data_IF_114787069611
#
_entry.id   IF_114787069611
#
_cell.length_a   1.000
_cell.length_b   1.000
_cell.length_c   1.000
_cell.angle_alpha   90.00
_cell.angle_beta   90.00
_cell.angle_gamma   90.00
#
_symmetry.space_group_name_H-M   'P 1'
#
loop_
_entity.id
_entity.type
_entity.pdbx_description
1 polymer ?
#
# COMPACT_ATOMS: atom_id res chain seq x y z
N UNK A 1 -51.87 53.51 18.71
CA UNK A 1 -51.63 53.25 19.95
C UNK A 1 -50.70 52.13 20.72
N UNK A 2 -49.62 52.40 20.93
CA UNK A 2 -48.58 51.58 22.12
C UNK A 2 -48.52 49.77 21.88
N UNK A 3 -47.13 49.42 21.55
CA UNK A 3 -46.45 48.08 22.27
C UNK A 3 -47.54 46.84 22.73
N UNK A 4 -46.23 46.14 22.33
CA UNK A 4 -46.13 45.07 23.28
C UNK A 4 -44.50 44.06 22.57
N UNK A 5 -43.22 44.45 23.24
CA UNK A 5 -42.34 43.89 22.96
C UNK A 5 -42.49 42.36 23.96
N UNK A 6 -42.72 41.46 23.19
CA UNK A 6 -41.63 40.00 23.70
C UNK A 6 -40.90 39.36 23.30
N UNK A 7 -39.37 38.59 23.73
CA UNK A 7 -38.55 38.40 23.13
C UNK A 7 -39.01 36.66 23.11
N UNK A 8 -38.01 36.34 22.18
CA UNK A 8 -37.69 34.60 22.35
C UNK A 8 -36.46 34.46 21.51
N UNK A 9 -35.21 33.89 22.36
CA UNK A 9 -34.21 33.76 21.46
C UNK A 9 -34.35 32.32 22.07
N UNK A 10 -34.03 31.42 20.80
CA UNK A 10 -33.80 30.19 20.54
C UNK A 10 -33.31 29.64 18.85
N UNK A 11 -32.10 29.55 19.52
CA UNK A 11 -30.92 28.27 18.91
C UNK A 11 -30.86 28.25 16.87
N UNK A 12 -29.89 29.46 16.71
CA UNK A 12 -29.06 28.83 16.20
C UNK A 12 -28.67 27.55 16.10
N UNK A 13 -28.68 26.88 15.21
CA UNK A 13 -28.77 25.69 15.14
C UNK A 13 -28.64 24.76 13.67
N UNK A 14 -28.67 25.73 12.72
CA UNK A 14 -27.93 25.08 11.44
C UNK A 14 -26.43 24.29 12.23
N UNK A 15 -26.98 22.83 12.39
CA UNK A 15 -26.52 21.92 12.40
C UNK A 15 -25.42 21.95 11.05
N UNK A 16 -24.02 22.06 11.43
CA UNK A 16 -22.63 21.75 10.72
C UNK A 16 -22.47 20.66 11.28
N UNK A 17 -23.62 19.39 10.66
CA UNK A 17 -23.01 18.07 10.44
C UNK A 17 -21.94 18.18 9.27
N UNK A 18 -20.60 18.59 9.65
CA UNK A 18 -19.58 17.82 8.46
C UNK A 18 -20.05 17.18 7.60
N UNK A 19 -21.26 17.43 6.41
CA UNK A 19 -20.44 16.89 5.16
C UNK A 19 -18.92 17.45 4.71
N UNK A 20 -18.13 16.90 5.17
CA UNK A 20 -16.64 16.67 4.87
C UNK A 20 -16.87 16.13 3.86
N UNK A 21 -16.70 15.81 2.47
CA UNK A 21 -16.68 15.16 1.72
C UNK A 21 -15.84 14.01 1.99
N UNK A 22 -16.69 12.40 2.11
CA UNK A 22 -15.83 11.42 2.10
C UNK A 22 -15.10 11.71 1.00
N UNK A 23 -13.47 12.00 0.63
CA UNK A 23 -12.83 11.90 -0.06
C UNK A 23 -13.06 10.42 -1.00
N UNK A 24 -14.07 10.43 -1.85
CA UNK A 24 -14.18 9.01 -2.21
C UNK A 24 -13.11 9.09 -3.44
N UNK A 25 -12.24 7.69 -2.36
CA UNK A 25 -11.13 7.00 -2.94
C UNK A 25 -11.28 7.18 -4.29
N UNK A 26 -10.40 7.86 -5.05
CA UNK A 26 -10.86 7.11 -6.79
C UNK A 26 -10.58 5.80 -7.19
N UNK A 27 -11.39 5.06 -7.82
CA UNK A 27 -10.91 3.45 -8.04
C UNK A 27 -9.43 3.72 -8.48
N UNK A 28 -8.70 2.95 -7.35
CA UNK A 28 -7.10 2.72 -8.12
C UNK A 28 -7.41 1.36 -8.95
N UNK A 29 -6.10 1.25 -9.73
CA UNK A 29 -6.07 0.20 -10.60
C UNK A 29 -4.80 -0.68 -10.22
N UNK A 30 -4.28 -0.35 -9.00
CA UNK A 30 -3.38 -1.00 -7.77
C UNK A 30 -3.82 -1.98 -7.11
N UNK A 31 -3.70 -2.97 -7.54
CA UNK A 31 -4.64 -4.72 -6.90
C UNK A 31 -4.21 -3.98 -5.50
N UNK A 32 -2.80 -4.02 -5.01
CA UNK A 32 -2.42 -4.31 -3.41
C UNK A 32 -3.43 -2.89 -2.91
N UNK A 33 -3.43 -1.72 -3.66
CA UNK A 33 -3.87 -0.29 -2.77
C UNK A 33 -5.15 -0.57 -2.87
N UNK A 34 -6.14 -1.51 -3.52
CA UNK A 34 -7.47 -2.02 -3.86
C UNK A 34 -7.81 -2.82 -2.27
N UNK A 35 -6.91 -3.83 -2.34
CA UNK A 35 -7.02 -4.73 -1.46
C UNK A 35 -6.72 -4.60 0.25
N UNK A 36 -5.84 -3.23 0.14
CA UNK A 36 -5.83 -2.41 1.42
C UNK A 36 -6.55 -1.54 1.92
N UNK A 37 -7.13 -1.10 0.45
CA UNK A 37 -8.50 -0.03 1.14
C UNK A 37 -9.76 -0.78 1.28
N UNK A 38 -10.03 -2.18 0.78
CA UNK A 38 -10.98 -2.79 1.09
C UNK A 38 -11.14 -3.57 2.94
N UNK A 39 -10.14 -3.85 3.09
CA UNK A 39 -9.37 -4.37 4.41
C UNK A 39 -9.68 -3.46 5.28
N UNK A 40 -9.25 -1.93 4.68
CA UNK A 40 -9.19 -1.33 6.09
C UNK A 40 -11.02 -0.73 6.11
N UNK A 41 -11.48 -0.61 5.03
CA UNK A 41 -12.79 -0.67 5.18
C UNK A 41 -13.76 -1.52 5.82
N UNK A 42 -13.87 -2.82 5.97
CA UNK A 42 -14.30 -3.65 6.43
C UNK A 42 -13.62 -3.44 8.10
N UNK A 43 -12.75 -2.78 8.42
CA UNK A 43 -12.35 -2.99 9.31
C UNK A 43 -11.88 -1.59 9.67
N UNK A 44 -13.09 -0.53 10.01
CA UNK A 44 -12.59 1.25 10.70
C UNK A 44 -12.58 1.61 11.77
N UNK A 45 -12.48 0.02 12.87
CA UNK A 45 -11.97 0.04 14.10
C UNK A 45 -10.73 -0.35 14.92
N UNK A 46 -10.05 -0.66 13.14
CA UNK A 46 -8.38 -1.32 13.50
C UNK A 46 -7.76 0.30 12.85
N UNK A 47 -8.20 1.53 11.95
CA UNK A 47 -7.71 2.24 12.25
C UNK A 47 -8.06 3.74 12.69
N UNK A 48 -9.05 3.77 13.98
CA UNK A 48 -10.02 4.60 14.59
C UNK A 48 -9.20 4.35 16.14
N UNK A 49 -8.53 3.46 16.57
CA UNK A 49 -7.53 3.20 17.78
C UNK A 49 -6.67 3.90 18.05
N UNK A 50 -6.16 4.12 19.52
CA UNK A 50 -4.74 4.30 19.34
C UNK A 50 -3.98 3.42 19.70
N UNK A 51 -4.62 1.83 20.09
CA UNK A 51 -3.85 0.87 19.99
C UNK A 51 -4.29 0.00 18.74
N UNK A 52 -3.19 -0.81 17.88
CA UNK A 52 -3.48 -1.50 16.99
C UNK A 52 -4.47 -2.56 17.68
N UNK A 53 -5.47 -2.64 17.05
CA UNK A 53 -6.08 -3.91 17.53
C UNK A 53 -5.41 -5.49 17.26
N UNK A 54 -4.79 -6.38 17.63
CA UNK A 54 -4.07 -7.37 17.42
C UNK A 54 -4.73 -8.45 16.80
N UNK A 55 -5.71 -8.69 16.93
CA UNK A 55 -6.81 -9.79 16.18
C UNK A 55 -6.75 -9.45 14.80
N UNK A 56 -7.30 -7.83 14.32
CA UNK A 56 -6.98 -7.33 13.30
C UNK A 56 -5.80 -7.33 12.77
N UNK A 57 -4.70 -6.73 12.91
CA UNK A 57 -3.78 -6.71 12.82
C UNK A 57 -3.29 -8.08 11.94
N UNK A 58 -3.74 -9.19 13.21
CA UNK A 58 -3.17 -10.86 12.45
C UNK A 58 -4.29 -10.94 11.26
N UNK A 59 -5.44 -10.91 11.27
CA UNK A 59 -6.21 -10.91 10.36
C UNK A 59 -5.75 -10.10 8.96
N UNK A 60 -5.44 -9.41 8.89
CA UNK A 60 -4.15 -8.50 8.14
C UNK A 60 -3.50 -9.21 7.27
N UNK A 61 -2.05 -9.46 8.44
CA UNK A 61 -1.11 -10.14 8.06
C UNK A 61 -1.71 -11.61 7.03
N UNK A 62 -2.71 -12.11 7.57
CA UNK A 62 -3.16 -13.30 6.55
C UNK A 62 -3.43 -13.01 5.68
N UNK A 63 -4.35 -12.41 5.25
CA UNK A 63 -4.76 -11.88 4.27
C UNK A 63 -3.24 -11.05 3.29
N UNK A 64 -3.05 -10.19 3.81
CA UNK A 64 -1.13 -9.61 2.73
C UNK A 64 -1.00 -11.04 2.09
N UNK A 65 -0.89 -12.04 3.34
CA UNK A 65 -0.24 -13.54 2.62
C UNK A 65 -0.65 -14.06 1.41
N UNK A 66 -2.22 -14.26 1.64
CA UNK A 66 -3.19 -14.67 0.78
C UNK A 66 -3.02 -14.28 -0.35
N UNK A 67 -3.33 -12.71 -0.44
CA UNK A 67 -2.85 -11.83 -1.84
C UNK A 67 -1.61 -12.07 -2.27
N UNK A 68 -1.17 -12.35 -1.90
CA UNK A 68 0.71 -12.58 -2.46
C UNK A 68 0.91 -13.92 -3.21
N UNK A 69 -0.10 -14.63 -3.04
CA UNK A 69 -0.52 -15.66 -3.89
C UNK A 69 -1.05 -15.28 -5.40
N UNK A 70 -1.92 -14.42 -5.36
CA UNK A 70 -2.47 -13.81 -6.26
C UNK A 70 -2.35 -13.72 -7.48
N UNK A 71 -2.20 -13.94 -8.93
CA UNK A 71 -1.32 -13.28 -9.91
C UNK A 71 -1.26 -11.93 -10.33
N UNK A 72 -2.61 -11.33 -9.54
CA UNK A 72 -2.48 -9.69 -9.77
C UNK A 72 -1.34 -9.29 -8.54
N UNK A 73 -1.15 -9.89 -8.23
CA UNK A 73 -0.76 -8.56 -6.57
C UNK A 73 1.09 -8.01 -7.07
N UNK A 74 1.39 -7.95 -8.35
CA UNK A 74 2.13 -6.70 -8.48
C UNK A 74 1.25 -5.83 -9.39
N UNK A 75 0.29 -5.88 -10.21
CA UNK A 75 -0.41 -5.98 -11.19
C UNK A 75 -0.35 -3.70 -10.75
N UNK A 76 -0.19 -3.25 -11.67
CA UNK A 76 -0.07 -1.68 -11.75
C UNK A 76 0.81 -1.13 -10.43
N UNK A 77 1.28 -2.19 -9.45
CA UNK A 77 2.20 -1.45 -8.28
C UNK A 77 3.22 -1.04 -9.24
N UNK A 78 3.64 1.00 -8.57
CA UNK A 78 4.86 1.05 -8.94
C UNK A 78 5.52 0.62 -8.02
N UNK A 79 7.58 0.40 -8.41
CA UNK A 79 8.42 -0.52 -7.90
C UNK A 79 9.26 0.71 -8.53
N UNK A 80 10.25 1.14 -7.20
CA UNK A 80 11.34 1.90 -7.28
C UNK A 80 12.52 1.01 -7.73
N UNK A 81 13.74 1.04 -8.32
CA UNK A 81 14.82 -0.31 -8.35
C UNK A 81 15.75 0.50 -7.49
N UNK A 82 16.46 -0.33 -6.53
CA UNK A 82 17.01 -0.11 -5.95
C UNK A 82 18.78 -0.41 -5.72
N UNK A 83 19.16 -2.09 -7.02
CA UNK A 83 19.74 -2.62 -7.02
C UNK A 83 20.03 -3.77 -7.35
N UNK A 84 21.16 -4.44 -7.77
CA UNK A 84 21.34 -6.11 -7.73
C UNK A 84 22.11 -6.24 -7.11
N UNK A 85 21.95 -7.91 -6.47
CA UNK A 85 22.89 -8.15 -5.64
C UNK A 85 23.45 -9.91 -6.11
N UNK A 86 24.65 -9.97 -6.18
CA UNK A 86 24.93 -11.43 -6.48
C UNK A 86 24.61 -12.53 -5.25
N UNK A 87 24.03 -13.56 -6.07
CA UNK A 87 24.01 -15.24 -5.03
C UNK A 87 24.11 -15.72 -5.83
N UNK A 88 24.25 -17.31 -4.93
CA UNK A 88 24.49 -18.62 -5.22
C UNK A 88 23.09 -19.27 -5.14
N UNK A 89 22.76 -20.14 -6.32
CA UNK A 89 21.41 -20.70 -5.98
C UNK A 89 22.39 -22.15 -6.53
N UNK A 90 22.24 -23.49 -5.39
CA UNK A 90 22.83 -24.54 -5.84
C UNK A 90 24.25 -24.71 -7.38
N UNK A 91 25.03 -23.34 -6.14
CA UNK A 91 26.11 -22.99 -7.12
C UNK A 91 26.28 -22.73 -8.16
N UNK A 92 25.17 -22.05 -8.75
CA UNK A 92 25.15 -21.51 -9.83
C UNK A 92 24.68 -19.97 -9.54
N UNK A 93 25.74 -18.70 -10.17
CA UNK A 93 25.70 -16.98 -9.68
C UNK A 93 24.08 -17.19 -10.70
N UNK A 94 23.66 -16.32 -9.74
CA UNK A 94 22.06 -15.86 -9.97
C UNK A 94 22.41 -13.60 -9.69
N UNK A 95 21.37 -13.18 -10.36
CA UNK A 95 21.53 -11.87 -9.99
C UNK A 95 19.72 -11.33 -9.08
N UNK A 96 20.04 -10.83 -8.03
CA UNK A 96 18.63 -10.45 -7.51
C UNK A 96 18.72 -8.97 -7.43
N UNK A 97 17.34 -8.74 -8.00
CA UNK A 97 17.25 -7.39 -8.56
C UNK A 97 16.38 -7.10 -7.21
N UNK A 98 16.36 -5.83 -5.97
CA UNK A 98 15.90 -5.58 -5.17
C UNK A 98 14.85 -4.48 -5.61
N UNK A 99 13.46 -4.72 -5.57
CA UNK A 99 12.60 -3.34 -5.78
C UNK A 99 12.01 -2.89 -4.45
N UNK A 100 11.39 -1.76 -4.29
CA UNK A 100 10.57 -0.99 -3.33
C UNK A 100 9.45 -0.54 -3.72
N UNK A 101 8.24 -0.27 -2.98
CA UNK A 101 7.20 0.11 -3.46
C UNK A 101 7.72 1.60 -3.53
N UNK A 102 7.25 2.52 -4.53
CA UNK A 102 7.53 3.77 -5.11
C UNK A 102 6.29 4.85 -4.62
N UNK A 103 6.89 5.64 -3.13
CA UNK A 103 6.32 6.63 -2.93
C UNK A 103 6.00 7.82 -3.71
N UNK A 104 5.09 8.88 -4.11
CA UNK A 104 4.81 9.72 -4.96
C UNK A 104 3.85 10.64 -4.52
N UNK A 105 4.87 11.82 -3.87
CA UNK A 105 4.09 12.70 -2.80
C UNK A 105 3.46 13.60 -4.16
N UNK A 106 3.01 13.38 -5.43
CA UNK A 106 2.19 13.84 -6.58
C UNK A 106 0.95 13.20 -5.74
N UNK A 107 0.94 12.42 -5.43
CA UNK A 107 -0.45 11.35 -5.07
C UNK A 107 -1.51 12.10 -4.46
N UNK A 108 -3.10 12.05 -4.58
CA UNK A 108 -3.76 11.85 -3.85
C UNK A 108 -3.52 12.01 -2.49
N UNK A 109 -3.98 13.04 -1.35
CA UNK A 109 -3.81 12.69 0.38
C UNK A 109 -4.37 10.97 0.65
N UNK A 110 -5.67 11.28 0.13
CA UNK A 110 -6.67 9.52 0.22
C UNK A 110 -5.67 8.04 -0.42
N UNK A 111 -4.59 8.72 -1.09
CA UNK A 111 -3.66 7.46 -1.43
C UNK A 111 -3.72 6.88 -1.04
N UNK A 112 -3.76 5.53 -0.21
CA UNK A 112 -3.12 4.53 0.48
C UNK A 112 -1.58 4.02 0.10
N UNK A 113 -1.58 4.17 -1.70
CA UNK A 113 -0.23 3.40 -2.08
C UNK A 113 0.75 4.48 -1.08
N UNK A 114 0.77 5.60 -1.01
CA UNK A 114 2.11 6.12 -0.10
C UNK A 114 2.58 5.88 1.56
N UNK A 115 1.20 5.25 1.81
CA UNK A 115 1.62 4.02 2.98
C UNK A 115 1.87 3.23 2.98
N UNK A 116 1.95 2.71 1.51
CA UNK A 116 2.69 0.80 1.81
C UNK A 116 3.64 0.87 1.73
N UNK A 117 4.54 0.06 2.17
CA UNK A 117 5.71 -0.41 1.93
C UNK A 117 5.38 -2.16 1.51
N UNK A 118 6.31 -2.19 0.44
CA UNK A 118 6.34 -3.43 -0.23
C UNK A 118 7.93 -3.62 -0.53
N UNK A 119 8.73 -4.86 -0.29
CA UNK A 119 9.78 -5.21 -0.77
C UNK A 119 9.43 -6.64 -2.04
N UNK A 120 10.19 -6.55 -3.06
CA UNK A 120 10.52 -7.06 -4.08
C UNK A 120 12.21 -7.80 -4.35
N UNK A 121 12.71 -9.05 -3.75
CA UNK A 121 13.51 -9.39 -4.96
C UNK A 121 13.16 -10.08 -5.43
N UNK A 122 13.37 -10.10 -7.03
CA UNK A 122 13.18 -10.44 -7.95
C UNK A 122 14.43 -11.49 -8.41
N UNK A 123 14.12 -12.33 -9.00
CA UNK A 123 14.91 -13.18 -9.89
C UNK A 123 14.80 -12.84 -11.03
N UNK A 124 15.69 -11.95 -12.21
CA UNK A 124 15.70 -11.62 -12.98
C UNK A 124 16.32 -12.30 -14.45
N UNK A 125 16.09 -12.37 -15.53
CA UNK A 125 17.07 -13.15 -16.35
C UNK A 125 17.96 -12.32 -17.29
N UNK A 126 19.30 -12.22 -17.28
CA UNK A 126 20.12 -11.39 -17.78
C UNK A 126 19.85 -10.31 -18.82
N UNK A 127 18.88 -10.74 -19.37
CA UNK A 127 18.44 -9.74 -20.85
C UNK A 127 17.19 -8.45 -20.26
N UNK A 128 17.09 -8.82 -18.78
CA UNK A 128 16.31 -7.70 -18.38
C UNK A 128 16.87 -7.15 -17.62
N UNK A 129 18.41 -7.71 -17.03
CA UNK A 129 18.93 -6.45 -16.55
C UNK A 129 19.42 -5.12 -17.21
N UNK A 130 19.49 -5.30 -17.99
CA UNK A 130 20.09 -4.09 -19.04
C UNK A 130 19.46 -2.83 -19.11
N UNK A 131 17.74 -3.20 -18.66
CA UNK A 131 16.77 -2.37 -18.66
C UNK A 131 16.47 -1.77 -17.24
N UNK A 132 17.12 -2.35 -16.71
CA UNK A 132 17.40 -1.52 -14.68
C UNK A 132 18.06 -0.24 -14.60
N UNK A 133 17.74 0.36 -14.28
CA UNK A 133 18.48 1.65 -14.36
C UNK A 133 18.47 2.29 -12.56
N UNK A 134 19.16 2.44 -11.72
CA UNK A 134 19.39 2.46 -10.48
C UNK A 134 18.36 3.65 -9.99
N UNK A 135 17.53 3.31 -9.08
CA UNK A 135 16.52 4.53 -8.41
C UNK A 135 15.35 5.17 -9.70
N UNK A 136 15.13 4.35 -10.91
CA UNK A 136 14.26 4.16 -11.36
C UNK A 136 13.13 3.30 -11.53
N UNK A 137 12.07 3.85 -11.70
CA UNK A 137 10.06 3.36 -11.25
C UNK A 137 9.78 2.35 -12.39
N UNK A 138 9.56 1.07 -11.83
CA UNK A 138 8.89 -0.07 -13.21
C UNK A 138 7.91 -0.65 -12.34
N UNK A 139 6.96 -0.98 -13.39
CA UNK A 139 5.92 -1.72 -13.33
C UNK A 139 6.11 -3.56 -13.65
N UNK A 140 6.22 -4.32 -12.70
CA UNK A 140 6.92 -5.59 -12.48
C UNK A 140 5.84 -6.37 -13.12
N UNK A 141 6.54 -7.49 -13.37
CA UNK A 141 5.27 -8.97 -14.23
C UNK A 141 6.10 -10.04 -13.86
N UNK A 142 5.81 -11.08 -13.06
CA UNK A 142 6.17 -11.83 -12.80
C UNK A 142 5.22 -12.82 -11.61
N UNK A 143 6.00 -14.23 -11.40
CA UNK A 143 5.06 -15.52 -10.80
C UNK A 143 6.08 -15.07 -9.18
N UNK A 144 5.44 -15.33 -8.04
CA UNK A 144 6.02 -15.44 -6.91
C UNK A 144 6.76 -16.90 -6.90
N UNK A 145 7.95 -16.74 -6.34
CA UNK A 145 8.81 -17.79 -6.21
C UNK A 145 8.81 -18.05 -5.19
N UNK A 146 8.59 -17.52 -3.83
CA UNK A 146 9.13 -17.17 -2.52
C UNK A 146 7.96 -16.40 -1.75
N UNK A 147 7.07 -17.37 -0.95
CA UNK A 147 6.42 -16.23 0.01
C UNK A 147 6.98 -15.84 0.93
N UNK A 148 6.49 -14.51 1.00
CA UNK A 148 6.94 -13.77 2.39
C UNK A 148 6.86 -14.32 3.67
N UNK A 149 7.42 -13.79 5.08
CA UNK A 149 6.56 -14.31 6.00
C UNK A 149 5.48 -12.91 6.65
N UNK A 150 4.41 -13.77 7.24
CA UNK A 150 3.43 -12.84 8.52
C UNK A 150 4.05 -11.89 9.46
N UNK A 151 5.26 -12.69 10.17
CA UNK A 151 6.16 -11.70 10.82
C UNK A 151 6.78 -10.34 10.15
N UNK A 152 6.73 -10.09 8.93
CA UNK A 152 7.77 -8.99 8.36
C UNK A 152 5.87 -8.17 7.99
N UNK A 153 5.02 -8.29 8.29
CA UNK A 153 4.03 -7.72 7.89
C UNK A 153 3.50 -6.93 8.81
N UNK A 154 3.08 -5.55 9.23
CA UNK A 154 2.96 -4.91 10.28
C UNK A 154 2.52 -3.11 9.68
N UNK A 155 1.88 -3.21 10.89
CA UNK A 155 0.96 -1.56 10.71
C UNK A 155 2.33 -0.85 11.27
N UNK A 156 2.75 0.28 10.86
CA UNK A 156 3.93 1.40 11.15
C UNK A 156 2.96 2.56 11.07
N UNK A 157 4.07 3.58 11.58
CA UNK A 157 3.58 5.18 11.40
C UNK A 157 4.44 5.57 10.41
N UNK A 158 3.58 6.40 9.64
CA UNK A 158 4.70 7.00 8.65
C UNK A 158 4.04 7.88 8.81
N UNK A 159 4.75 9.52 9.03
CA UNK A 159 4.55 10.28 9.46
C UNK A 159 3.34 10.68 11.01
N UNK A 160 2.38 11.37 10.09
CA UNK A 160 0.99 11.25 11.59
C UNK A 160 -0.13 10.26 10.88
N UNK A 161 -0.03 9.33 9.87
CA UNK A 161 -0.56 8.62 9.46
C UNK A 161 -0.17 7.12 9.70
N UNK A 162 -1.39 5.85 9.82
CA UNK A 162 -0.66 4.61 9.54
C UNK A 162 -0.19 4.26 8.68
N UNK A 163 0.63 3.87 8.81
CA UNK A 163 1.15 2.74 7.35
C UNK A 163 1.19 1.64 6.96
N UNK A 164 1.66 0.64 6.02
CA UNK A 164 1.16 -0.89 6.30
C UNK A 164 2.82 -1.49 5.75
N UNK A 165 3.51 -1.59 6.49
CA UNK A 165 4.68 -2.56 5.63
C UNK A 165 4.23 -3.95 5.13
N UNK A 166 4.29 -4.27 3.94
CA UNK A 166 3.34 -5.55 3.65
C UNK A 166 4.36 -6.74 3.41
N UNK A 167 5.62 -6.57 3.88
CA UNK A 167 6.54 -7.17 4.10
C UNK A 167 7.54 -7.64 2.80
N UNK A 168 7.94 -8.33 2.67
CA UNK A 168 9.58 -8.72 1.52
C UNK A 168 9.03 -10.26 0.73
N UNK A 169 8.92 -10.10 -0.13
CA UNK A 169 8.75 -11.39 -1.30
C UNK A 169 9.49 -11.56 -2.34
N UNK A 170 9.86 -12.81 -2.67
CA UNK A 170 10.64 -12.59 -3.96
C UNK A 170 9.71 -13.28 -5.46
N UNK A 171 9.83 -12.90 -6.12
CA UNK A 171 9.12 -13.32 -7.55
C UNK A 171 10.16 -13.76 -8.63
N UNK A 172 9.47 -14.52 -9.74
CA UNK A 172 10.67 -14.63 -10.71
C UNK A 172 10.14 -13.83 -11.73
N UNK A 173 10.61 -12.68 -12.12
CA UNK A 173 10.06 -11.31 -13.09
C UNK A 173 10.69 -11.52 -14.57
N UNK A 174 9.19 -11.72 -15.08
CA UNK A 174 9.19 -12.33 -16.95
C UNK A 174 8.92 -11.03 -17.45
N UNK A 175 8.64 -9.35 -16.70
CA UNK A 175 8.56 -8.42 -17.46
C UNK A 175 9.04 -7.42 -16.54
N UNK A 176 9.52 -6.38 -17.17
CA UNK A 176 9.86 -4.82 -16.35
C UNK A 176 8.95 -3.70 -17.53
N UNK A 177 8.59 -2.53 -17.34
CA UNK A 177 7.55 -1.77 -17.73
C UNK A 177 8.37 -1.02 -16.71
N UNK A 178 8.92 0.39 -17.52
CA UNK A 178 9.35 1.88 -17.14
C UNK A 178 8.09 2.38 -16.94
N UNK A 179 8.02 3.35 -15.18
CA UNK A 179 7.11 4.66 -15.43
C UNK A 179 7.43 5.62 -15.79
#
# INVERSE_FOLDING_TARGET
MKRLFLILIAAVAVSCTSNQPKETVAPSNVFVEQKVNEFIAQHPEWTSGETANEEITEKFKREVIRWSNEEQFLNEMPMQFKGLRDTLLNGQGFKIATFTGYNDNTRPSGSVLNYIQLQIDGIVPNDLLKDLNKDKNYHLTGMLYKQGKRADVKVIKVADFKGYDLGKYTFSITKVKPL
#
